data_IF_227659157488
#
_entry.id   IF_227659157488
#
_cell.length_a   1.000
_cell.length_b   1.000
_cell.length_c   1.000
_cell.angle_alpha   90.00
_cell.angle_beta   90.00
_cell.angle_gamma   90.00
#
_symmetry.space_group_name_H-M   'P 1'
#
loop_
_entity.id
_entity.type
_entity.pdbx_description
1 polymer ?
#
# COMPACT_ATOMS: atom_id res chain seq x y z
N UNK A 1 25.29 -33.99 -18.81
CA UNK A 1 25.20 -32.63 -18.79
C UNK A 1 26.62 -32.42 -18.06
N UNK A 2 27.77 -32.10 -18.29
CA UNK A 2 29.05 -32.76 -17.52
C UNK A 2 29.16 -31.47 -16.67
N UNK A 3 29.24 -31.47 -15.30
CA UNK A 3 30.02 -30.74 -14.40
C UNK A 3 31.43 -29.66 -14.42
N UNK A 4 30.97 -28.57 -15.18
CA UNK A 4 32.59 -28.03 -15.67
C UNK A 4 33.14 -27.32 -14.27
N UNK A 5 33.85 -28.46 -14.03
CA UNK A 5 34.63 -28.19 -12.65
C UNK A 5 35.82 -26.99 -12.65
N UNK A 6 34.78 -25.75 -12.13
CA UNK A 6 35.63 -24.55 -12.40
C UNK A 6 36.79 -24.53 -11.52
N UNK A 7 38.23 -23.74 -11.87
CA UNK A 7 38.92 -23.67 -10.69
C UNK A 7 39.28 -23.07 -10.08
N UNK A 8 39.74 -23.56 -9.00
CA UNK A 8 39.53 -22.57 -7.56
C UNK A 8 40.66 -21.69 -7.71
N UNK A 9 40.77 -20.40 -7.10
CA UNK A 9 41.81 -19.69 -6.64
C UNK A 9 42.24 -19.39 -4.99
N UNK A 10 43.47 -19.01 -5.14
CA UNK A 10 44.21 -19.18 -3.94
C UNK A 10 43.67 -17.15 -3.54
N UNK A 11 43.16 -17.29 -2.10
CA UNK A 11 42.67 -16.48 -1.34
C UNK A 11 43.24 -15.80 -0.16
N UNK A 12 43.99 -14.95 0.32
CA UNK A 12 44.75 -15.25 1.91
C UNK A 12 42.99 -14.71 2.63
N UNK A 13 43.30 -15.37 4.09
CA UNK A 13 42.22 -14.79 4.91
C UNK A 13 42.77 -13.53 5.50
N UNK A 14 42.38 -12.75 6.16
CA UNK A 14 42.21 -11.32 6.92
C UNK A 14 41.90 -11.14 8.14
N UNK A 15 41.61 -12.67 8.92
CA UNK A 15 42.07 -12.99 10.24
C UNK A 15 43.22 -13.82 10.62
N UNK A 16 43.43 -14.67 9.80
CA UNK A 16 44.67 -15.78 10.37
C UNK A 16 45.70 -15.85 9.60
N UNK A 17 45.85 -15.03 8.42
CA UNK A 17 46.82 -15.12 7.51
C UNK A 17 46.94 -16.16 6.69
N UNK A 18 46.29 -17.28 6.32
CA UNK A 18 46.13 -18.59 5.89
C UNK A 18 46.00 -18.28 4.47
N UNK A 19 46.61 -19.34 3.52
CA UNK A 19 45.86 -18.68 2.12
C UNK A 19 44.86 -20.12 2.16
N UNK A 20 43.79 -19.72 1.27
CA UNK A 20 42.68 -20.66 1.30
C UNK A 20 42.14 -20.70 -0.01
N UNK A 21 40.90 -21.98 -0.43
CA UNK A 21 40.61 -21.85 -2.77
C UNK A 21 39.01 -21.27 -2.34
N UNK A 22 38.73 -20.72 -3.18
CA UNK A 22 37.27 -19.85 -3.58
C UNK A 22 37.31 -20.00 -4.96
N UNK A 23 36.03 -20.21 -5.51
CA UNK A 23 35.44 -19.94 -6.77
C UNK A 23 36.03 -18.60 -7.39
N UNK A 24 36.50 -18.32 -8.53
CA UNK A 24 37.20 -17.61 -9.04
C UNK A 24 35.91 -15.80 -8.92
N UNK A 25 34.25 -16.25 -9.34
CA UNK A 25 33.45 -14.94 -8.65
C UNK A 25 33.59 -14.77 -7.43
N UNK A 26 34.02 -15.60 -6.58
CA UNK A 26 33.91 -15.32 -5.36
C UNK A 26 35.42 -14.69 -4.88
N UNK A 27 36.05 -14.39 -5.45
CA UNK A 27 37.84 -14.17 -5.44
C UNK A 27 37.84 -12.70 -4.61
N UNK A 28 37.23 -11.46 -4.74
CA UNK A 28 36.80 -9.98 -4.60
C UNK A 28 36.24 -10.22 -2.91
N UNK A 29 35.25 -11.05 -2.95
CA UNK A 29 34.08 -11.26 -1.81
C UNK A 29 35.09 -11.74 -0.48
N UNK A 30 35.66 -12.85 -0.89
CA UNK A 30 35.69 -13.86 0.00
C UNK A 30 37.21 -13.20 1.40
N UNK A 31 36.53 -12.93 2.46
CA UNK A 31 37.75 -12.46 3.34
C UNK A 31 38.32 -13.32 4.45
N UNK A 32 37.66 -14.37 4.79
CA UNK A 32 37.84 -15.40 5.84
C UNK A 32 37.91 -17.28 5.18
N UNK A 33 39.08 -17.31 5.86
CA UNK A 33 38.66 -18.77 5.32
C UNK A 33 37.74 -19.98 6.06
N UNK A 34 37.02 -19.20 7.21
CA UNK A 34 36.15 -20.55 7.88
C UNK A 34 35.25 -19.22 8.46
N UNK A 35 34.14 -20.02 8.93
CA UNK A 35 33.45 -19.35 9.95
C UNK A 35 33.49 -18.78 10.73
N UNK A 36 34.50 -19.51 11.75
CA UNK A 36 35.35 -19.38 13.41
C UNK A 36 35.86 -17.78 12.46
N UNK A 37 36.95 -17.99 11.81
CA UNK A 37 37.78 -16.82 11.06
C UNK A 37 37.13 -15.49 10.97
N UNK A 38 35.71 -15.77 10.35
CA UNK A 38 34.64 -14.41 10.11
C UNK A 38 34.03 -14.10 11.30
N UNK A 39 34.25 -14.97 12.34
CA UNK A 39 33.28 -13.91 13.56
C UNK A 39 34.47 -14.08 14.28
N UNK A 40 35.79 -13.94 14.70
CA UNK A 40 36.99 -13.77 15.39
C UNK A 40 37.19 -12.39 14.66
N UNK A 41 37.38 -12.27 13.41
CA UNK A 41 36.86 -10.94 12.80
C UNK A 41 36.05 -10.27 13.40
N UNK A 42 34.91 -10.51 13.15
CA UNK A 42 33.74 -9.68 13.60
C UNK A 42 33.70 -9.47 15.03
N UNK A 43 34.26 -10.20 15.51
CA UNK A 43 34.28 -9.64 17.60
C UNK A 43 35.69 -9.04 17.79
N UNK A 44 36.45 -8.75 17.01
CA UNK A 44 37.97 -8.13 17.25
C UNK A 44 37.44 -6.22 17.01
N UNK A 45 36.32 -6.24 16.05
CA UNK A 45 36.49 -5.06 15.11
C UNK A 45 35.31 -4.23 15.56
N UNK A 46 34.71 -4.40 17.12
CA UNK A 46 34.06 -3.49 17.74
C UNK A 46 33.35 -3.69 18.45
N UNK A 47 34.27 -3.49 20.03
CA UNK A 47 33.84 -3.01 21.61
C UNK A 47 32.91 -1.55 21.00
N UNK A 48 31.84 -1.38 20.59
CA UNK A 48 31.06 -0.33 21.05
C UNK A 48 31.79 0.96 22.16
N UNK A 49 33.08 1.27 21.90
CA UNK A 49 33.91 1.80 22.66
C UNK A 49 33.45 2.84 23.99
N UNK A 50 32.27 3.66 23.78
CA UNK A 50 32.25 4.30 24.88
C UNK A 50 31.47 3.52 25.66
N UNK A 51 32.07 3.77 26.82
CA UNK A 51 31.36 4.05 28.41
C UNK A 51 29.61 4.46 28.19
N UNK A 52 28.93 3.22 28.57
CA UNK A 52 27.53 3.94 29.15
C UNK A 52 26.80 3.23 30.26
N UNK A 53 25.80 4.32 30.68
CA UNK A 53 24.95 3.78 32.10
C UNK A 53 24.33 2.98 32.00
N UNK A 54 24.18 2.34 32.49
CA UNK A 54 22.95 1.13 32.73
C UNK A 54 21.27 2.14 32.80
N UNK A 55 20.26 2.04 32.45
CA UNK A 55 19.03 2.53 32.32
C UNK A 55 18.51 1.95 33.47
N UNK A 56 18.55 1.09 34.32
CA UNK A 56 18.24 0.15 35.23
C UNK A 56 19.05 0.19 36.49
N UNK A 57 20.08 0.27 36.72
CA UNK A 57 20.72 0.10 38.28
C UNK A 57 21.84 1.16 37.97
N UNK A 58 22.34 2.19 37.01
CA UNK A 58 23.32 3.38 37.00
C UNK A 58 24.48 2.83 36.83
N UNK A 59 25.27 1.40 36.49
CA UNK A 59 26.44 0.80 37.03
C UNK A 59 26.89 1.51 34.97
N UNK A 60 27.49 1.84 34.98
CA UNK A 60 28.87 1.97 33.98
C UNK A 60 29.02 0.11 33.16
N UNK A 61 29.21 0.26 32.29
CA UNK A 61 29.33 -0.83 30.92
C UNK A 61 30.00 -0.35 30.18
N UNK A 62 30.67 -1.25 29.54
CA UNK A 62 31.28 -1.30 28.08
C UNK A 62 29.86 -2.03 27.19
N UNK A 63 29.40 -1.72 26.04
CA UNK A 63 28.15 -2.11 25.20
C UNK A 63 28.96 -3.24 24.31
N UNK A 64 28.33 -4.08 24.08
CA UNK A 64 28.97 -5.11 23.03
C UNK A 64 28.11 -4.50 21.84
N UNK A 65 26.90 -4.17 21.69
CA UNK A 65 26.39 -3.73 20.66
C UNK A 65 25.72 -2.19 20.97
N UNK A 66 26.01 -1.65 19.36
CA UNK A 66 25.31 -0.12 19.87
C UNK A 66 24.16 0.60 20.33
N UNK A 67 23.23 -0.43 20.41
CA UNK A 67 22.00 -0.23 21.22
C UNK A 67 21.75 -0.98 22.36
N UNK A 68 22.50 -1.52 23.25
CA UNK A 68 22.48 -2.09 24.09
C UNK A 68 22.50 -0.64 25.21
N UNK A 69 21.55 -0.97 26.56
CA UNK A 69 20.81 -0.42 27.21
C UNK A 69 21.49 -0.74 29.14
N UNK A 70 21.51 -1.82 28.73
CA UNK A 70 21.51 -2.77 29.88
C UNK A 70 23.10 -2.74 30.23
N UNK A 71 24.08 -3.35 31.59
CA UNK A 71 24.91 -3.70 31.82
C UNK A 71 25.05 -5.58 31.56
N UNK A 72 23.81 -5.91 31.64
CA UNK A 72 23.47 -7.37 31.42
C UNK A 72 22.23 -8.26 31.76
N UNK A 73 22.18 -9.45 31.57
CA UNK A 73 20.75 -9.98 31.36
C UNK A 73 20.31 -9.82 32.48
N UNK A 74 20.64 -9.59 33.37
CA UNK A 74 19.72 -9.14 34.96
C UNK A 74 19.00 -8.07 34.58
N UNK A 75 20.17 -7.29 34.32
CA UNK A 75 18.72 -5.97 34.21
C UNK A 75 18.58 -5.39 33.00
N UNK A 76 18.48 -6.10 31.89
CA UNK A 76 17.28 -6.38 30.87
C UNK A 76 16.02 -6.82 31.23
N UNK A 77 16.11 -7.76 32.19
CA UNK A 77 15.19 -8.91 31.98
C UNK A 77 13.90 -7.41 32.93
N UNK A 78 14.69 -7.11 34.11
CA UNK A 78 13.82 -6.41 34.61
C UNK A 78 13.67 -5.62 34.53
N UNK A 79 14.35 -4.67 33.36
CA UNK A 79 13.34 -3.65 32.44
C UNK A 79 12.29 -4.02 31.95
N UNK A 80 12.13 -5.25 31.26
CA UNK A 80 11.37 -5.63 30.74
C UNK A 80 9.97 -5.25 31.20
N UNK A 81 8.61 -4.18 30.82
CA UNK A 81 7.56 -4.43 30.78
C UNK A 81 6.75 -5.57 31.32
N UNK A 82 6.04 -5.88 32.53
CA UNK A 82 4.88 -7.13 32.29
C UNK A 82 3.94 -6.49 31.82
N UNK A 83 3.73 -7.66 30.69
CA UNK A 83 2.71 -7.50 30.06
C UNK A 83 1.42 -7.70 30.68
N UNK A 84 -0.21 -6.67 30.77
CA UNK A 84 -1.07 -6.75 31.15
C UNK A 84 -1.89 -8.28 30.78
N UNK A 85 -2.32 -9.24 31.75
CA UNK A 85 -3.43 -9.82 31.28
C UNK A 85 -4.80 -9.37 31.34
N UNK A 86 -5.32 -9.16 30.36
CA UNK A 86 -7.00 -8.67 30.32
C UNK A 86 -7.85 -10.15 29.45
N UNK A 87 -9.08 -10.29 30.02
CA UNK A 87 -10.32 -11.12 29.02
C UNK A 87 -10.57 -11.02 27.79
N UNK A 88 -10.43 -11.28 26.76
CA UNK A 88 -10.68 -11.89 25.68
C UNK A 88 -12.23 -10.62 25.29
N UNK A 89 -12.50 -9.84 24.47
CA UNK A 89 -13.73 -9.32 24.03
C UNK A 89 -14.94 -10.84 23.89
N UNK A 90 -14.00 -11.23 22.76
CA UNK A 90 -15.05 -12.02 22.25
C UNK A 90 -15.27 -13.76 22.76
N UNK A 91 -13.83 -14.33 23.48
CA UNK A 91 -14.10 -15.50 23.69
C UNK A 91 -13.56 -15.64 25.10
N UNK A 92 -13.95 -14.35 26.49
CA UNK A 92 -13.55 -14.39 27.64
C UNK A 92 -12.57 -14.58 27.68
N UNK A 93 -11.14 -15.56 27.33
CA UNK A 93 -9.93 -16.53 27.49
C UNK A 93 -9.05 -14.66 27.95
N UNK A 94 -8.31 -14.78 29.01
CA UNK A 94 -7.47 -14.00 29.57
C UNK A 94 -5.73 -14.30 28.52
N UNK A 95 -5.62 -13.58 28.04
CA UNK A 95 -4.22 -12.94 27.47
C UNK A 95 -3.29 -12.19 27.57
N UNK A 96 -2.17 -12.55 27.07
CA UNK A 96 -1.47 -10.90 27.64
C UNK A 96 -1.47 -9.55 26.36
N UNK A 97 -1.49 -8.99 26.62
CA UNK A 97 -2.09 -7.76 26.37
C UNK A 97 -0.25 -6.92 25.41
N UNK A 98 -0.23 -7.03 24.13
CA UNK A 98 1.40 -7.03 23.71
C UNK A 98 0.74 -5.03 23.43
N UNK A 99 -0.34 -4.72 22.85
CA UNK A 99 -0.72 -3.37 22.46
C UNK A 99 -2.11 -2.93 23.55
N UNK A 100 -2.15 -1.61 23.58
CA UNK A 100 -2.94 -0.99 24.71
C UNK A 100 -4.47 -1.00 23.74
N UNK A 101 -4.20 -1.21 22.85
CA UNK A 101 -5.56 -0.87 22.10
C UNK A 101 -6.16 -2.61 21.75
N UNK A 102 -5.64 -3.51 21.94
CA UNK A 102 -5.64 -5.21 21.98
C UNK A 102 -6.69 -5.68 22.99
N UNK A 103 -7.53 -5.56 21.62
CA UNK A 103 -8.98 -6.27 22.54
C UNK A 103 -9.60 -7.72 22.69
N UNK A 104 -8.68 -8.58 21.58
CA UNK A 104 -8.73 -10.00 21.34
C UNK A 104 -7.62 -10.88 21.23
N UNK A 105 -8.10 -11.95 21.94
CA UNK A 105 -7.04 -13.06 22.14
C UNK A 105 -6.40 -13.67 20.58
N UNK A 106 -6.70 -13.49 19.57
CA UNK A 106 -6.76 -14.19 18.28
C UNK A 106 -7.34 -13.45 17.05
N UNK A 107 -6.67 -13.21 16.11
CA UNK A 107 -6.77 -13.48 14.90
C UNK A 107 -8.40 -13.84 14.34
N UNK A 108 -9.34 -15.09 14.89
CA UNK A 108 -10.35 -15.28 15.04
C UNK A 108 -11.26 -14.73 15.46
N UNK A 109 -10.94 -14.46 17.14
CA UNK A 109 -11.41 -13.58 17.72
C UNK A 109 -11.78 -12.30 17.42
N UNK A 110 -11.11 -11.78 16.39
CA UNK A 110 -11.09 -10.37 16.33
C UNK A 110 -11.88 -10.11 15.02
N UNK A 111 -11.90 -10.93 14.30
CA UNK A 111 -12.18 -11.05 12.62
C UNK A 111 -13.88 -11.02 12.51
N UNK A 112 -14.78 -11.38 13.38
CA UNK A 112 -16.15 -10.89 13.61
C UNK A 112 -16.74 -9.33 13.45
N UNK A 113 -15.27 -9.21 14.18
CA UNK A 113 -15.40 -7.09 15.00
C UNK A 113 -14.49 -6.18 13.97
N UNK A 114 -14.12 -6.92 13.24
CA UNK A 114 -13.35 -6.10 11.90
C UNK A 114 -14.46 -5.88 10.94
N UNK A 115 -14.75 -4.72 10.85
CA UNK A 115 -16.12 -4.24 9.82
C UNK A 115 -15.01 -4.52 8.58
N UNK A 116 -15.62 -4.99 7.65
CA UNK A 116 -14.90 -5.12 6.77
C UNK A 116 -15.17 -3.27 5.51
N UNK A 117 -13.69 -3.01 5.85
CA UNK A 117 -13.56 -1.38 5.15
C UNK A 117 -14.77 -0.83 3.86
N UNK A 118 -15.39 0.30 4.36
CA UNK A 118 -16.13 1.18 3.54
C UNK A 118 -14.77 1.22 2.00
N UNK A 119 -13.92 0.92 1.45
CA UNK A 119 -12.92 1.13 0.67
C UNK A 119 -13.70 0.18 -0.07
N UNK A 120 -14.04 -1.03 0.18
CA UNK A 120 -14.70 -2.40 -1.29
C UNK A 120 -15.77 -1.59 -1.65
N UNK A 121 -16.85 -1.39 -0.76
CA UNK A 121 -18.11 -0.80 -1.20
C UNK A 121 -17.47 0.01 -2.37
N UNK A 122 -16.89 1.71 -2.16
CA UNK A 122 -16.43 2.19 -3.28
C UNK A 122 -16.06 2.23 -4.60
N UNK A 123 -15.00 0.87 -4.33
CA UNK A 123 -14.42 0.45 -5.44
C UNK A 123 -15.03 -0.07 -6.37
N UNK A 124 -16.59 -1.24 -5.79
CA UNK A 124 -17.57 -1.76 -6.33
C UNK A 124 -17.93 -0.83 -7.17
N UNK A 125 -19.01 0.50 -6.54
CA UNK A 125 -19.96 1.13 -7.18
C UNK A 125 -19.14 2.10 -8.23
N UNK A 126 -17.50 2.70 -7.82
CA UNK A 126 -16.68 2.97 -9.24
C UNK A 126 -16.80 1.89 -10.45
N UNK A 127 -16.64 0.50 -10.62
CA UNK A 127 -16.78 -0.24 -11.37
C UNK A 127 -18.17 -0.01 -12.27
N UNK A 128 -19.35 -0.08 -11.39
CA UNK A 128 -21.19 -0.07 -11.69
C UNK A 128 -21.09 1.04 -12.69
N UNK A 129 -20.68 2.26 -11.98
CA UNK A 129 -20.90 3.68 -12.92
C UNK A 129 -19.70 3.67 -13.54
N UNK A 130 -18.91 2.98 -13.74
CA UNK A 130 -17.94 2.72 -15.21
C UNK A 130 -18.55 2.62 -15.94
N UNK A 131 -18.99 1.14 -15.95
CA UNK A 131 -18.85 0.53 -16.89
C UNK A 131 -20.83 0.87 -17.74
N UNK A 132 -21.75 1.46 -16.67
CA UNK A 132 -22.95 2.14 -17.14
C UNK A 132 -22.30 3.49 -18.21
N UNK A 133 -21.15 4.10 -18.06
CA UNK A 133 -20.80 5.21 -18.39
C UNK A 133 -20.43 5.09 -19.55
N UNK A 134 -20.14 3.53 -19.93
CA UNK A 134 -19.93 3.00 -21.30
C UNK A 134 -20.73 2.62 -21.96
N UNK A 135 -21.77 1.94 -21.63
CA UNK A 135 -23.28 1.41 -21.90
C UNK A 135 -23.96 2.81 -22.37
N UNK A 136 -24.04 3.81 -21.89
CA UNK A 136 -24.33 4.65 -22.45
C UNK A 136 -24.10 5.77 -23.64
N UNK A 137 -23.15 5.59 -22.96
CA UNK A 137 -21.98 6.14 -24.32
C UNK A 137 -21.76 4.97 -26.20
N UNK A 138 -22.50 3.68 -25.82
CA UNK A 138 -22.91 2.51 -27.12
C UNK A 138 -21.70 2.01 -27.05
N UNK A 139 -20.75 2.17 -26.04
CA UNK A 139 -19.08 1.29 -26.07
C UNK A 139 -18.54 1.64 -27.09
N UNK A 140 -18.68 3.22 -26.94
CA UNK A 140 -17.72 4.26 -28.06
C UNK A 140 -17.41 5.36 -27.15
N UNK A 141 -16.16 6.09 -27.98
CA UNK A 141 -15.16 7.01 -27.52
C UNK A 141 -16.49 8.19 -27.51
N UNK A 142 -16.62 9.27 -26.44
CA UNK A 142 -18.19 9.99 -27.33
C UNK A 142 -16.95 11.26 -27.85
N UNK A 143 -15.59 11.15 -27.82
CA UNK A 143 -15.29 12.55 -28.94
C UNK A 143 -15.39 11.64 -30.44
N UNK A 144 -14.25 10.59 -30.19
CA UNK A 144 -13.98 10.23 -31.70
C UNK A 144 -14.54 8.78 -32.45
N UNK A 145 -15.44 8.68 -31.59
CA UNK A 145 -16.17 6.94 -31.93
C UNK A 145 -15.54 5.89 -32.20
N UNK A 146 -14.36 5.89 -31.19
CA UNK A 146 -13.28 4.28 -31.42
C UNK A 146 -14.04 3.10 -29.90
N UNK A 147 -14.35 2.19 -30.40
CA UNK A 147 -14.48 1.14 -29.19
C UNK A 147 -13.34 0.44 -28.59
N UNK A 148 -12.19 0.62 -29.31
CA UNK A 148 -10.85 0.24 -28.34
C UNK A 148 -10.32 1.01 -27.16
N UNK A 149 -10.32 0.07 -26.33
CA UNK A 149 -9.11 0.96 -25.22
C UNK A 149 -10.22 1.63 -24.20
N UNK A 150 -11.26 1.58 -24.11
CA UNK A 150 -12.35 2.69 -23.49
C UNK A 150 -12.15 2.42 -21.76
N UNK A 151 -12.48 4.15 -21.41
CA UNK A 151 -12.04 4.14 -19.77
C UNK A 151 -12.88 5.71 -20.01
N UNK A 152 -13.65 5.31 -18.61
CA UNK A 152 -15.08 6.03 -18.44
C UNK A 152 -13.82 7.47 -17.54
N UNK A 153 -14.21 7.98 -17.50
CA UNK A 153 -13.34 9.22 -17.01
C UNK A 153 -14.78 10.41 -16.00
N UNK A 154 -14.08 11.30 -15.12
CA UNK A 154 -14.68 11.80 -14.36
C UNK A 154 -14.58 13.29 -14.86
N UNK A 155 -15.45 13.94 -15.02
CA UNK A 155 -15.46 15.28 -15.71
C UNK A 155 -14.78 16.33 -14.26
N UNK A 156 -15.81 16.57 -13.09
CA UNK A 156 -15.57 16.53 -12.10
C UNK A 156 -14.73 15.44 -11.09
N UNK A 157 -13.72 15.46 -10.39
CA UNK A 157 -12.90 15.05 -9.83
C UNK A 157 -13.27 13.83 -8.59
N UNK A 158 -13.02 12.55 -8.49
CA UNK A 158 -13.78 11.72 -7.62
C UNK A 158 -13.73 12.15 -6.66
N UNK A 159 -12.91 12.50 -6.39
CA UNK A 159 -13.06 13.16 -4.76
C UNK A 159 -14.13 14.26 -4.61
N UNK A 160 -14.76 14.41 -5.34
CA UNK A 160 -16.18 15.40 -5.50
C UNK A 160 -16.94 13.88 -5.08
N UNK A 161 -17.69 14.05 -3.88
CA UNK A 161 -18.54 12.73 -3.54
C UNK A 161 -19.88 13.44 -3.42
N UNK A 162 -20.41 14.18 -4.19
CA UNK A 162 -21.64 14.65 -5.12
C UNK A 162 -21.72 14.17 -6.28
N UNK A 163 -20.80 13.94 -6.73
CA UNK A 163 -20.61 13.89 -8.21
C UNK A 163 -19.74 12.56 -8.49
N UNK A 164 -19.22 11.80 -7.75
CA UNK A 164 -18.49 10.64 -8.25
C UNK A 164 -19.24 9.74 -8.62
N UNK A 165 -20.63 9.33 -8.38
CA UNK A 165 -20.91 8.29 -8.92
C UNK A 165 -22.09 8.93 -9.79
N UNK A 166 -22.48 9.94 -10.17
CA UNK A 166 -23.73 10.94 -10.93
C UNK A 166 -22.89 10.86 -12.57
N UNK A 167 -23.92 9.83 -12.91
CA UNK A 167 -23.31 9.41 -14.71
C UNK A 167 -23.33 10.56 -15.28
N UNK A 168 -24.02 11.72 -15.40
CA UNK A 168 -23.53 12.92 -15.92
C UNK A 168 -22.24 13.53 -15.53
N UNK A 169 -21.86 13.25 -14.56
CA UNK A 169 -20.02 13.38 -14.78
C UNK A 169 -19.29 12.76 -14.81
N UNK A 170 -19.56 11.66 -15.50
CA UNK A 170 -19.03 10.40 -16.63
C UNK A 170 -18.77 11.12 -18.19
N UNK A 171 -17.98 10.82 -18.94
CA UNK A 171 -17.35 10.34 -20.56
C UNK A 171 -16.64 9.07 -20.81
N UNK A 172 -17.30 8.67 -21.74
CA UNK A 172 -16.52 7.35 -22.22
C UNK A 172 -15.56 8.22 -22.84
N UNK A 173 -13.95 7.66 -23.03
CA UNK A 173 -12.94 7.75 -23.86
C UNK A 173 -11.87 7.21 -24.25
N UNK A 174 -11.23 7.04 -25.52
CA UNK A 174 -10.51 5.62 -25.68
C UNK A 174 -8.93 6.58 -25.14
N UNK A 175 -8.36 5.45 -25.00
CA UNK A 175 -6.72 5.48 -23.91
C UNK A 175 -6.29 6.98 -24.77
N UNK A 176 -6.26 7.28 -26.40
CA UNK A 176 -6.04 8.37 -26.95
C UNK A 176 -6.72 9.80 -25.98
N UNK A 177 -7.85 9.46 -25.89
CA UNK A 177 -8.66 11.36 -25.72
C UNK A 177 -8.70 11.40 -23.71
N UNK A 178 -8.29 10.20 -23.31
CA UNK A 178 -8.29 9.74 -21.72
C UNK A 178 -7.27 10.81 -21.35
N UNK A 179 -5.84 10.40 -22.11
CA UNK A 179 -4.60 10.26 -21.20
C UNK A 179 -3.08 10.68 -22.54
N UNK A 180 -3.42 9.95 -23.36
CA UNK A 180 -2.42 9.88 -24.80
C UNK A 180 -1.89 10.65 -25.21
N UNK A 181 -3.42 11.51 -26.32
CA UNK A 181 -2.80 12.72 -27.22
C UNK A 181 -3.24 13.97 -26.23
N UNK A 182 -2.61 15.14 -27.41
CA UNK A 182 -2.27 16.31 -26.78
C UNK A 182 -4.23 17.23 -26.04
N UNK A 183 -4.97 16.96 -26.82
CA UNK A 183 -6.34 16.97 -26.84
C UNK A 183 -6.64 15.66 -26.02
N UNK A 184 -6.57 15.64 -24.91
CA UNK A 184 -6.97 14.75 -23.92
C UNK A 184 -7.88 15.43 -22.18
N UNK A 185 -8.49 14.65 -21.90
CA UNK A 185 -9.25 14.97 -20.69
C UNK A 185 -7.90 15.42 -19.09
N UNK A 186 -7.06 14.27 -19.36
CA UNK A 186 -5.98 14.62 -18.29
C UNK A 186 -4.89 15.63 -19.15
N UNK A 187 -4.67 16.43 -19.97
CA UNK A 187 -3.74 17.27 -20.34
C UNK A 187 -4.29 18.16 -21.38
N UNK A 188 -5.14 18.32 -21.32
CA UNK A 188 -6.13 19.46 -21.90
C UNK A 188 -7.36 19.70 -20.76
N UNK A 189 -7.29 19.57 -19.87
CA UNK A 189 -8.75 19.92 -18.92
C UNK A 189 -9.39 20.93 -19.01
N UNK A 190 -9.09 22.15 -19.61
CA UNK A 190 -9.76 23.59 -20.25
C UNK A 190 -10.49 23.48 -21.30
N UNK A 191 -9.74 23.41 -22.42
CA UNK A 191 -9.83 22.93 -23.54
C UNK A 191 -11.19 22.05 -23.92
N UNK A 192 -10.35 20.84 -23.12
CA UNK A 192 -11.56 19.79 -22.89
C UNK A 192 -12.91 20.03 -22.09
N UNK A 193 -13.18 20.83 -21.05
CA UNK A 193 -14.36 21.62 -20.41
C UNK A 193 -14.88 22.14 -21.50
N UNK A 194 -14.28 23.23 -22.54
CA UNK A 194 -15.54 24.13 -23.57
C UNK A 194 -15.90 23.09 -24.48
N UNK A 195 -14.67 22.14 -24.95
CA UNK A 195 -15.63 21.42 -25.79
C UNK A 195 -16.67 20.60 -25.24
N UNK A 196 -16.99 20.26 -23.72
CA UNK A 196 -18.09 19.47 -23.25
C UNK A 196 -19.52 20.70 -23.19
N UNK A 197 -18.93 21.92 -22.78
CA UNK A 197 -20.23 22.90 -23.16
C UNK A 197 -20.51 23.39 -24.35
N UNK A 198 -19.73 23.17 -25.33
CA UNK A 198 -20.35 23.17 -26.98
C UNK A 198 -21.11 22.47 -27.41
N UNK A 199 -20.53 20.88 -26.52
CA UNK A 199 -21.28 19.36 -27.26
C UNK A 199 -22.76 19.20 -26.16
N UNK A 200 -22.22 19.64 -24.95
CA UNK A 200 -23.77 19.06 -24.31
C UNK A 200 -24.40 20.13 -23.81
N UNK A 201 -23.98 20.94 -24.16
CA UNK A 201 -24.57 22.76 -23.62
C UNK A 201 -24.15 23.02 -22.28
N UNK A 202 -24.03 24.53 -22.56
CA UNK A 202 -23.66 25.51 -21.06
C UNK A 202 -24.47 25.16 -20.09
N UNK A 203 -25.76 25.05 -19.78
CA UNK A 203 -26.97 24.58 -19.24
C UNK A 203 -26.76 23.66 -18.25
N UNK A 204 -26.33 22.43 -19.27
CA UNK A 204 -26.31 21.00 -18.42
C UNK A 204 -24.62 20.95 -17.64
N UNK A 205 -23.84 21.66 -18.33
CA UNK A 205 -22.71 22.00 -17.61
C UNK A 205 -22.43 22.30 -16.32
N UNK A 206 -23.21 23.69 -16.15
CA UNK A 206 -23.55 24.63 -14.80
C UNK A 206 -24.16 23.89 -13.53
N UNK A 207 -25.23 23.06 -14.39
CA UNK A 207 -25.84 21.99 -13.69
C UNK A 207 -24.86 21.14 -12.97
N UNK A 208 -23.68 20.51 -13.55
CA UNK A 208 -22.88 19.60 -12.83
C UNK A 208 -22.04 20.58 -11.69
N UNK A 209 -21.70 21.78 -12.14
CA UNK A 209 -21.01 22.73 -11.02
C UNK A 209 -21.52 23.73 -10.13
N UNK A 210 -22.80 23.33 -10.44
CA UNK A 210 -23.97 23.57 -9.20
C UNK A 210 -23.90 22.60 -7.92
N UNK A 211 -23.88 21.41 -8.55
CA UNK A 211 -23.81 20.15 -8.30
C UNK A 211 -22.46 19.84 -7.31
N UNK A 212 -21.77 20.40 -7.70
CA UNK A 212 -20.07 19.95 -7.22
C UNK A 212 -19.34 20.75 -5.90
N UNK A 213 -20.80 21.82 -6.22
CA UNK A 213 -20.06 22.75 -4.54
C UNK A 213 -21.37 22.33 -3.37
N UNK A 214 -21.82 21.48 -3.58
CA UNK A 214 -22.57 20.82 -3.05
C UNK A 214 -21.83 19.79 -1.97
N UNK A 215 -21.55 20.07 -0.45
CA UNK A 215 -21.00 19.13 0.92
C UNK A 215 -22.04 18.10 0.67
N UNK A 216 -21.40 16.59 0.30
CA UNK A 216 -22.56 15.33 0.77
C UNK A 216 -22.08 14.69 1.53
N UNK A 217 -22.44 14.01 2.88
CA UNK A 217 -21.87 13.01 3.55
C UNK A 217 -22.63 11.93 3.44
N UNK A 218 -21.78 10.80 2.45
CA UNK A 218 -22.68 9.81 2.03
C UNK A 218 -22.59 8.74 3.24
N UNK A 219 -23.97 8.08 3.77
CA UNK A 219 -23.73 7.32 4.78
C UNK A 219 -24.02 5.91 3.98
N UNK A 220 -23.63 4.62 4.73
CA UNK A 220 -23.81 3.21 4.00
C UNK A 220 -25.03 2.82 3.47
N UNK A 221 -25.91 3.32 3.82
CA UNK A 221 -27.02 3.42 3.07
C UNK A 221 -27.30 3.71 1.89
N UNK A 222 -26.79 5.20 1.74
CA UNK A 222 -27.02 6.12 1.01
C UNK A 222 -26.00 5.14 -0.47
N UNK A 223 -24.99 4.78 0.09
CA UNK A 223 -23.86 3.89 -0.69
C UNK A 223 -24.74 2.75 -1.45
N UNK A 224 -25.63 1.95 -0.71
CA UNK A 224 -26.50 0.87 -1.03
C UNK A 224 -27.79 1.00 -2.19
N UNK A 225 -28.51 2.32 -1.91
CA UNK A 225 -29.08 3.12 -2.86
C UNK A 225 -28.86 2.94 -4.62
N UNK A 226 -27.30 3.44 -3.83
CA UNK A 226 -26.86 4.17 -5.46
C UNK A 226 -26.42 3.15 -5.99
N UNK A 227 -26.10 1.76 -5.49
CA UNK A 227 -26.02 0.40 -5.75
C UNK A 227 -26.79 -0.13 -6.82
N UNK A 228 -28.29 -0.26 -5.99
CA UNK A 228 -29.00 -0.75 -6.91
C UNK A 228 -29.30 0.31 -7.53
N UNK A 229 -29.33 1.64 -7.78
CA UNK A 229 -30.05 1.91 -8.78
C UNK A 229 -29.00 1.85 -10.26
N UNK A 230 -27.59 2.26 -10.23
CA UNK A 230 -26.83 1.63 -11.18
C UNK A 230 -26.78 0.61 -11.43
N UNK A 231 -27.11 -0.53 -11.17
CA UNK A 231 -27.28 -1.95 -11.46
C UNK A 231 -28.65 -2.13 -12.21
N UNK A 232 -30.17 -1.53 -11.81
CA UNK A 232 -31.45 -1.55 -12.35
C UNK A 232 -31.16 -0.70 -13.70
N UNK A 233 -30.04 0.28 -13.89
CA UNK A 233 -29.56 1.17 -15.06
C UNK A 233 -29.05 0.46 -15.85
N UNK A 234 -28.04 -0.64 -15.53
CA UNK A 234 -27.31 -1.23 -15.92
C UNK A 234 -28.21 -2.28 -17.38
N UNK A 235 -28.87 -2.68 -16.34
CA UNK A 235 -29.50 -4.03 -16.82
C UNK A 235 -30.83 -3.35 -17.81
N UNK A 236 -31.65 -2.36 -17.70
CA UNK A 236 -31.75 -1.64 -18.71
C UNK A 236 -31.76 -1.33 -20.15
N UNK A 237 -30.23 -1.12 -20.25
CA UNK A 237 -29.01 -1.03 -21.34
C UNK A 237 -28.68 -2.18 -21.76
N UNK A 238 -29.04 -3.13 -21.04
CA UNK A 238 -28.62 -4.55 -21.80
C UNK A 238 -29.96 -5.47 -22.58
N UNK A 239 -31.31 -4.47 -21.87
CA UNK A 239 -32.17 -5.26 -23.15
C UNK A 239 -32.34 -4.88 -24.50
#
# INVERSE_FOLDING_TARGET
MSGKSVKSVKVVCQHCGEDFLVAPWRRLKAKYCSYDCSNKARTTSKAYSKPRTCVRCGAGFLPMHWNQKHCGRQCWADSVRKRKRIPCHSCGKEFSQTRVAQKYCSRKCSEPFNKKTTRFKKEFIDILWANLVKLIAGEKCEYCGKADHLNSHHIFSRSNMALRWDTQNGICLCAGHHVLSNFSAHKAPLEFAEWLKETRGESWYQTLVTKSRTIVKLTDGDRSNITVDLKQRIAEQGV
#
